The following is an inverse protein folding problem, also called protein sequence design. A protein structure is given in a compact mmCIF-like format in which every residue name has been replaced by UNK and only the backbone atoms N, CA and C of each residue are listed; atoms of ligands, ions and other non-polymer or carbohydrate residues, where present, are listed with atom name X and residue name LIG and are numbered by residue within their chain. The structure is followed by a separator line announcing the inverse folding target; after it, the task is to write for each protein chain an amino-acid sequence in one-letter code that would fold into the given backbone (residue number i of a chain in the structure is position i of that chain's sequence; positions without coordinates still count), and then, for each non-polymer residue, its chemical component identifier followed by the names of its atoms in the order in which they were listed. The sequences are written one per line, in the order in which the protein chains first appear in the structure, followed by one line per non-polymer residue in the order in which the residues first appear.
data_IF_501959459323
#
_entry.id   IF_501959459323
#
_cell.length_a   1.000
_cell.length_b   1.000
_cell.length_c   1.000
_cell.angle_alpha   90.00
_cell.angle_beta   90.00
_cell.angle_gamma   90.00
#
_symmetry.space_group_name_H-M   'P 1'
#
loop_
_entity.id
_entity.type
_entity.pdbx_description
1 polymer ?
#
# COMPACT_ATOMS: atom_id res chain seq x y z
N UNK A 1 -9.48 24.73 -3.52
CA UNK A 1 -9.19 23.29 -3.35
C UNK A 1 -10.51 22.70 -2.80
N UNK A 2 -10.28 21.75 -3.33
CA UNK A 2 -11.22 20.23 -2.22
C UNK A 2 -11.18 18.96 -1.97
N UNK A 3 -10.56 19.12 -0.51
CA UNK A 3 -10.11 18.02 0.28
C UNK A 3 -11.16 16.58 0.58
N UNK A 4 -10.92 15.44 0.28
CA UNK A 4 -11.56 14.65 0.56
C UNK A 4 -10.88 14.06 2.17
N UNK A 5 -12.20 13.33 2.63
CA UNK A 5 -11.54 12.51 4.15
C UNK A 5 -12.30 11.64 4.57
N UNK A 6 -11.24 10.23 4.32
CA UNK A 6 -11.55 9.19 4.52
C UNK A 6 -11.02 8.57 6.22
N UNK A 7 -11.54 8.31 7.30
CA UNK A 7 -11.11 8.19 8.50
C UNK A 7 -11.65 6.30 8.79
N UNK A 8 -10.49 5.67 9.79
CA UNK A 8 -11.01 4.47 9.81
C UNK A 8 -12.32 4.53 10.90
N UNK A 9 -13.24 3.93 10.26
CA UNK A 9 -14.46 4.22 11.10
C UNK A 9 -14.21 3.10 12.64
N UNK A 10 -13.60 2.27 12.55
CA UNK A 10 -13.17 1.39 13.68
C UNK A 10 -12.04 1.86 14.46
N UNK A 11 -11.83 2.75 14.25
CA UNK A 11 -10.56 3.67 15.54
C UNK A 11 -11.27 5.35 15.56
N UNK A 12 -11.24 5.17 16.99
CA UNK A 12 -12.07 7.10 17.57
C UNK A 12 -11.06 7.69 17.49
N UNK A 13 -9.85 7.75 17.20
CA UNK A 13 -9.05 8.41 16.94
C UNK A 13 -8.95 8.63 15.80
N UNK A 14 -8.72 7.82 14.48
CA UNK A 14 -8.84 8.77 13.34
C UNK A 14 -10.48 9.35 13.27
N UNK A 15 -11.36 8.96 13.36
CA UNK A 15 -12.49 10.10 13.65
C UNK A 15 -12.71 11.51 14.04
N UNK A 16 -11.50 11.52 15.79
CA UNK A 16 -11.41 12.85 15.84
C UNK A 16 -10.25 13.40 14.63
N UNK A 17 -9.60 12.89 14.53
CA UNK A 17 -8.44 13.69 13.05
C UNK A 17 -9.35 14.06 12.02
N UNK A 18 -10.64 13.70 11.73
CA UNK A 18 -11.05 13.95 10.68
C UNK A 18 -12.02 15.28 11.09
N UNK A 19 -12.55 15.09 12.60
CA UNK A 19 -13.42 16.68 13.10
C UNK A 19 -12.48 17.58 12.89
N UNK A 20 -11.08 17.29 13.71
CA UNK A 20 -9.96 18.48 13.71
C UNK A 20 -9.23 18.88 12.04
N UNK A 21 -9.53 17.99 11.59
CA UNK A 21 -9.28 18.50 10.05
C UNK A 21 -10.17 19.48 9.47
N UNK A 22 -11.36 18.90 9.53
CA UNK A 22 -12.38 20.12 8.88
C UNK A 22 -12.57 21.26 9.76
N UNK A 23 -12.40 21.23 10.77
CA UNK A 23 -12.60 22.59 12.21
C UNK A 23 -11.30 23.40 11.60
N UNK A 24 -10.01 22.48 11.45
CA UNK A 24 -8.60 23.22 11.04
C UNK A 24 -8.51 24.32 9.47
N UNK A 25 -9.43 23.36 8.77
CA UNK A 25 -9.17 24.12 7.33
C UNK A 25 -10.38 25.39 7.01
N UNK A 26 -11.60 25.11 8.06
CA UNK A 26 -12.64 26.32 8.74
C UNK A 26 -12.91 26.17 6.83
N UNK A 27 -12.96 27.70 6.36
CA UNK A 27 -13.83 28.37 5.03
C UNK A 27 -12.85 28.23 4.32
N UNK A 28 -11.58 27.95 4.27
CA UNK A 28 -10.43 28.09 3.52
C UNK A 28 -10.47 27.06 2.39
N UNK A 29 -10.87 25.69 2.40
CA UNK A 29 -11.67 25.15 1.19
C UNK A 29 -12.44 24.21 1.97
N UNK A 30 -12.81 23.34 0.79
CA UNK A 30 -14.33 22.64 0.54
C UNK A 30 -13.41 21.20 1.32
N UNK A 31 -14.33 20.47 2.35
CA UNK A 31 -13.78 19.58 2.88
C UNK A 31 -15.13 18.29 2.63
N UNK A 32 -14.83 17.20 1.80
CA UNK A 32 -16.10 16.20 1.80
C UNK A 32 -15.89 14.89 2.50
N UNK A 33 -16.28 14.28 3.56
CA UNK A 33 -16.10 12.88 3.96
C UNK A 33 -16.64 12.09 2.97
N UNK A 34 -15.98 10.81 3.12
CA UNK A 34 -16.27 9.39 2.48
C UNK A 34 -17.43 8.78 3.18
N UNK A 35 -18.34 8.84 2.38
CA UNK A 35 -19.74 7.63 3.04
C UNK A 35 -19.37 7.21 4.06
N UNK A 36 -18.44 6.66 4.45
CA UNK A 36 -18.27 5.24 5.57
C UNK A 36 -17.02 6.31 7.03
N UNK A 37 -16.94 7.44 6.40
CA UNK A 37 -16.54 7.86 7.59
C UNK A 37 -17.54 9.01 7.99
N UNK A 38 -19.09 9.39 7.51
CA UNK A 38 -19.92 9.61 7.48
C UNK A 38 -21.03 9.37 8.15
N UNK A 39 -20.94 8.05 7.79
CA UNK A 39 -21.60 7.25 8.67
C UNK A 39 -21.52 7.23 10.24
N UNK A 40 -20.25 6.90 10.85
CA UNK A 40 -19.53 7.33 12.70
C UNK A 40 -19.45 8.87 12.51
N UNK A 41 -19.74 9.67 11.95
CA UNK A 41 -19.28 10.83 12.05
C UNK A 41 -20.29 11.91 11.28
N UNK A 42 -21.74 11.71 12.24
CA UNK A 42 -23.21 12.13 11.26
C UNK A 42 -22.36 13.79 10.65
N UNK A 43 -22.04 14.76 12.00
CA UNK A 43 -21.55 15.84 11.79
C UNK A 43 -20.79 16.23 10.09
N UNK A 44 -20.23 15.26 9.36
CA UNK A 44 -19.49 15.36 8.37
C UNK A 44 -20.84 15.15 7.24
N UNK A 45 -21.33 14.81 7.48
CA UNK A 45 -22.15 13.86 6.37
C UNK A 45 -22.76 15.01 5.31
N UNK A 46 -22.58 16.08 5.22
CA UNK A 46 -22.68 17.11 4.37
C UNK A 46 -21.78 17.00 3.02
N UNK A 47 -22.54 16.58 1.88
CA UNK A 47 -21.59 16.32 0.43
C UNK A 47 -21.05 14.40 0.25
N UNK A 48 -21.27 13.94 1.62
CA UNK A 48 -20.64 13.04 1.94
C UNK A 48 -20.77 11.53 0.80
N UNK A 49 -19.98 11.27 0.15
CA UNK A 49 -20.19 10.20 -1.21
C UNK A 49 -19.32 8.90 -0.74
N UNK A 50 -19.68 7.62 -1.68
CA UNK A 50 -18.68 6.78 -1.89
C UNK A 50 -17.15 6.95 -2.39
N UNK A 51 -16.26 6.64 -1.44
CA UNK A 51 -15.01 7.12 -2.07
C UNK A 51 -14.83 7.16 -3.68
N UNK A 52 -15.05 5.84 -4.05
CA UNK A 52 -14.94 5.91 -5.66
C UNK A 52 -15.74 7.26 -6.55
N UNK A 53 -16.73 7.67 -6.06
CA UNK A 53 -17.77 8.38 -6.39
C UNK A 53 -17.45 10.37 -6.01
N UNK A 54 -16.47 10.26 -4.84
CA UNK A 54 -15.41 11.42 -4.34
C UNK A 54 -14.48 12.03 -5.38
N UNK A 55 -14.79 13.16 -5.62
CA UNK A 55 -13.91 14.24 -6.68
C UNK A 55 -13.51 15.11 -6.08
N UNK A 56 -12.47 15.02 -5.64
CA UNK A 56 -11.26 16.04 -4.69
C UNK A 56 -9.79 16.09 -5.64
N UNK A 57 -8.70 17.05 -4.98
CA UNK A 57 -8.10 17.12 -5.66
C UNK A 57 -7.16 16.20 -4.72
N UNK A 58 -6.86 16.17 -3.41
CA UNK A 58 -6.45 15.57 -2.21
C UNK A 58 -7.62 14.85 -1.30
N UNK A 59 -6.79 13.38 -1.22
CA UNK A 59 -7.79 12.39 -0.49
C UNK A 59 -6.88 12.56 1.37
N UNK A 60 -6.84 13.21 1.94
CA UNK A 60 -6.81 12.87 3.20
C UNK A 60 -7.46 11.54 4.05
N UNK A 61 -6.22 10.41 3.89
CA UNK A 61 -6.80 9.22 4.53
C UNK A 61 -5.85 9.04 6.16
N UNK A 62 -6.81 8.72 7.18
CA UNK A 62 -6.63 8.69 8.81
C UNK A 62 -6.97 7.37 9.18
N UNK A 63 -5.16 6.76 9.55
CA UNK A 63 -5.84 5.69 10.02
C UNK A 63 -4.39 4.95 10.23
N UNK A 64 -4.33 3.59 9.62
CA UNK A 64 -2.70 3.13 9.48
C UNK A 64 -3.24 2.33 8.07
N UNK A 65 -1.99 1.61 7.52
CA UNK A 65 -1.18 1.24 6.16
C UNK A 65 -3.03 0.55 5.33
N UNK A 66 -3.84 -0.42 6.17
CA UNK A 66 -4.75 -0.75 5.85
C UNK A 66 -6.21 -0.22 5.33
N UNK A 67 -5.94 1.20 6.12
CA UNK A 67 -6.66 1.92 5.74
C UNK A 67 -6.49 3.09 4.61
N UNK A 68 -4.68 3.04 4.04
CA UNK A 68 -4.65 4.09 3.16
C UNK A 68 -4.44 3.29 1.78
N UNK A 69 -4.31 1.72 2.41
CA UNK A 69 -4.62 0.64 0.84
C UNK A 69 -5.71 0.46 0.33
N UNK A 70 -6.71 0.57 1.33
CA UNK A 70 -8.50 0.32 1.10
C UNK A 70 -9.10 2.02 0.74
N UNK A 71 -8.40 2.80 0.35
CA UNK A 71 -8.02 4.28 0.05
C UNK A 71 -7.79 4.21 -1.30
N UNK A 72 -6.53 3.60 -1.65
CA UNK A 72 -5.71 4.07 -2.98
C UNK A 72 -6.16 2.80 -4.08
N UNK A 73 -7.45 1.77 -3.57
CA UNK A 73 -7.91 0.89 -4.77
C UNK A 73 -9.59 1.72 -4.94
N UNK A 74 -9.66 2.54 -3.98
CA UNK A 74 -11.33 3.20 -4.50
C UNK A 74 -10.90 4.33 -4.69
N UNK A 75 -10.03 5.12 -4.91
CA UNK A 75 -10.15 6.63 -5.12
C UNK A 75 -8.83 6.78 -5.85
N UNK A 76 -9.39 7.84 -6.98
CA UNK A 76 -8.06 8.22 -7.84
C UNK A 76 -7.16 9.50 -7.47
N UNK A 77 -7.73 10.13 -6.13
CA UNK A 77 -7.26 11.09 -6.05
C UNK A 77 -5.79 11.03 -5.17
N UNK A 78 -4.53 11.95 -5.17
CA UNK A 78 -3.63 11.46 -4.47
C UNK A 78 -3.57 11.46 -2.93
N UNK A 79 -2.90 10.48 -2.40
CA UNK A 79 -3.23 10.14 -0.93
C UNK A 79 -2.52 10.89 -0.28
N UNK A 80 -3.10 11.43 0.87
CA UNK A 80 -1.83 12.28 2.08
C UNK A 80 -2.53 11.21 3.30
N UNK A 81 -1.27 10.25 3.70
CA UNK A 81 -1.91 9.15 5.00
C UNK A 81 -1.09 10.11 5.85
N UNK A 82 -2.00 9.92 6.83
CA UNK A 82 -1.94 10.34 8.00
C UNK A 82 -2.09 9.46 9.23
N UNK A 83 -1.04 8.90 10.35
CA UNK A 83 -1.12 7.68 11.00
C UNK A 83 -2.16 8.09 11.87
N UNK A 84 -2.89 7.17 12.38
CA UNK A 84 -3.86 7.77 13.67
C UNK A 84 -3.88 6.45 14.84
N UNK A 85 -2.11 5.94 15.55
CA UNK A 85 -2.49 4.59 16.05
C UNK A 85 -0.55 4.46 16.09
N UNK A 86 -0.05 3.55 15.77
CA UNK A 86 1.01 2.71 15.48
C UNK A 86 1.12 3.08 13.63
N UNK A 87 2.82 4.18 13.80
CA UNK A 87 3.07 4.30 12.70
C UNK A 87 3.26 3.17 11.50
N UNK A 88 2.99 3.13 10.74
CA UNK A 88 2.73 1.93 9.25
C UNK A 88 4.20 2.24 8.61
N UNK A 89 4.40 1.90 7.15
CA UNK A 89 5.61 2.29 6.45
C UNK A 89 5.06 3.04 5.06
N UNK A 90 3.60 3.36 4.97
CA UNK A 90 3.11 4.61 3.97
C UNK A 90 2.87 5.93 4.77
N UNK A 91 2.46 6.02 5.99
CA UNK A 91 2.24 6.82 6.88
C UNK A 91 3.05 8.41 6.10
N UNK A 92 2.97 9.73 6.11
CA UNK A 92 3.57 10.97 6.15
C UNK A 92 3.23 11.68 7.13
N UNK A 93 2.54 11.62 7.80
CA UNK A 93 2.09 12.52 8.95
C UNK A 93 1.54 11.73 9.87
N UNK A 94 2.21 12.17 11.03
CA UNK A 94 1.41 11.55 12.48
C UNK A 94 0.44 12.30 13.50
N UNK A 95 -0.35 12.00 13.46
CA UNK A 95 -1.74 12.38 13.86
C UNK A 95 -2.12 12.44 15.22
N UNK A 96 -1.04 11.79 16.15
CA UNK A 96 -0.63 12.05 17.50
C UNK A 96 -0.36 13.28 17.58
N UNK A 97 1.06 14.12 17.03
CA UNK A 97 1.99 14.99 16.94
C UNK A 97 1.10 16.49 16.09
N UNK A 98 -0.20 17.36 16.93
CA UNK A 98 -1.03 18.37 16.74
C UNK A 98 0.03 19.23 15.85
N UNK A 99 0.79 19.34 16.05
CA UNK A 99 2.01 20.84 15.50
C UNK A 99 2.46 20.05 13.93
N UNK A 100 2.93 18.95 14.18
CA UNK A 100 2.94 18.15 12.83
C UNK A 100 1.90 17.92 11.77
N UNK A 101 0.77 18.02 12.36
CA UNK A 101 -0.56 17.29 11.88
C UNK A 101 -1.21 18.76 11.43
N UNK A 102 -1.41 19.47 12.09
CA UNK A 102 -1.55 20.96 11.13
C UNK A 102 -0.93 21.98 10.37
N UNK A 103 0.23 21.49 10.81
CA UNK A 103 2.08 22.08 9.63
C UNK A 103 1.10 21.55 8.43
N UNK A 104 1.03 20.12 8.51
CA UNK A 104 0.67 18.88 7.34
C UNK A 104 -0.39 19.88 6.37
N UNK A 105 -1.44 20.29 7.21
CA UNK A 105 -2.78 20.81 6.61
C UNK A 105 -2.25 22.21 5.82
N UNK A 106 -1.53 22.80 6.59
CA UNK A 106 -1.28 24.36 5.91
C UNK A 106 -0.26 24.11 4.77
N UNK A 107 0.31 23.44 4.59
CA UNK A 107 1.22 22.93 3.64
C UNK A 107 0.44 22.36 2.37
N UNK A 108 -0.25 21.79 2.69
CA UNK A 108 -1.70 21.20 1.90
C UNK A 108 -2.32 22.50 1.46
N UNK A 109 -2.68 23.33 2.14
CA UNK A 109 -3.79 24.61 1.76
C UNK A 109 -2.98 25.33 1.17
N UNK A 110 -1.41 25.65 1.02
CA UNK A 110 -0.59 26.32 0.51
C UNK A 110 0.26 25.80 -1.07
N UNK A 111 -0.28 24.18 -1.21
CA UNK A 111 -0.04 23.52 -2.46
C UNK A 111 1.64 23.36 -2.12
N UNK A 112 2.32 23.27 -1.10
CA UNK A 112 3.51 23.11 -0.35
C UNK A 112 4.23 21.88 -0.44
N UNK A 113 3.58 20.85 -1.57
CA UNK A 113 3.77 19.29 -1.51
C UNK A 113 4.70 19.00 -2.99
N UNK A 114 4.60 17.58 -2.97
CA UNK A 114 5.00 16.99 -4.29
C UNK A 114 4.44 15.46 -4.01
N UNK A 115 3.93 15.44 -5.54
CA UNK A 115 3.29 13.72 -5.87
C UNK A 115 4.52 12.83 -5.98
N UNK A 116 4.02 12.08 -5.08
CA UNK A 116 5.55 10.57 -5.39
C UNK A 116 4.32 9.51 -5.61
N UNK A 117 4.85 9.08 -7.32
CA UNK A 117 4.30 7.92 -8.12
C UNK A 117 4.36 6.80 -7.32
N UNK A 118 4.08 5.64 -7.53
CA UNK A 118 4.45 4.18 -7.18
C UNK A 118 3.67 3.54 -7.72
N UNK A 119 4.50 2.08 -8.41
CA UNK A 119 3.61 1.44 -9.37
C UNK A 119 2.43 0.20 -8.67
N UNK A 120 1.78 -0.37 -9.46
CA UNK A 120 0.35 -1.22 -8.62
C UNK A 120 0.57 -2.16 -9.58
N UNK A 121 0.23 -3.26 -9.36
CA UNK A 121 0.06 -4.33 -9.91
C UNK A 121 -1.17 -4.82 -10.19
N UNK A 122 -1.59 -4.80 -11.45
CA UNK A 122 -2.97 -5.23 -12.21
C UNK A 122 -3.03 -6.93 -12.25
N UNK A 123 -3.81 -7.09 -11.74
CA UNK A 123 -4.35 -8.71 -11.08
C UNK A 123 -5.72 -9.21 -11.86
N UNK A 124 -5.53 -10.12 -12.62
CA UNK A 124 -6.42 -11.17 -13.32
C UNK A 124 -6.77 -12.45 -13.12
N UNK A 125 -7.88 -12.91 -12.47
CA UNK A 125 -7.73 -14.59 -12.52
C UNK A 125 -8.46 -15.54 -13.51
N UNK A 126 -7.82 -15.97 -14.71
CA UNK A 126 -8.86 -16.32 -15.89
C UNK A 126 -9.29 -15.25 -16.62
N UNK A 127 -9.90 -14.64 -16.80
CA UNK A 127 -10.41 -13.00 -17.14
C UNK A 127 -11.23 -11.99 -16.73
N UNK A 128 -11.06 -12.44 -15.12
CA UNK A 128 -11.87 -11.24 -14.30
C UNK A 128 -10.41 -10.71 -13.93
N UNK A 129 -11.17 -9.19 -13.85
CA UNK A 129 -10.45 -8.11 -13.21
C UNK A 129 -10.38 -8.07 -11.73
N UNK A 130 -9.47 -8.00 -11.22
CA UNK A 130 -9.47 -7.85 -9.65
C UNK A 130 -8.97 -6.32 -9.42
N UNK A 131 -9.07 -6.25 -8.02
CA UNK A 131 -8.23 -4.35 -7.64
C UNK A 131 -7.00 -4.37 -8.38
N UNK A 132 -5.92 -3.44 -8.31
CA UNK A 132 -4.92 -3.47 -8.12
C UNK A 132 -4.61 -3.17 -7.29
N UNK A 133 -3.13 -4.14 -6.64
CA UNK A 133 -2.38 -4.16 -5.83
C UNK A 133 -1.30 -2.93 -5.56
N UNK A 134 -1.30 -2.52 -4.56
CA UNK A 134 -0.24 -1.19 -4.35
C UNK A 134 0.89 -1.92 -3.13
N UNK A 135 0.33 -3.07 -2.48
CA UNK A 135 1.58 -3.93 -2.48
C UNK A 135 1.52 -4.91 -2.32
N UNK A 136 0.82 -6.14 -2.58
CA UNK A 136 0.88 -7.42 -3.36
C UNK A 136 -0.26 -7.89 -3.69
N UNK A 137 -0.30 -9.11 -4.55
CA UNK A 137 -1.21 -10.22 -4.69
C UNK A 137 -0.50 -11.34 -4.13
N UNK A 138 -1.34 -11.90 -3.49
CA UNK A 138 -0.98 -13.26 -2.83
C UNK A 138 -1.97 -14.32 -3.38
N UNK A 139 -1.35 -15.43 -4.24
CA UNK A 139 -1.80 -16.66 -4.24
C UNK A 139 -2.11 -17.56 -3.03
N UNK A 140 -2.52 -18.18 -2.63
CA UNK A 140 -2.69 -19.22 -1.23
C UNK A 140 -3.40 -20.64 -1.65
N UNK A 141 -3.19 -21.24 -0.71
CA UNK A 141 -3.98 -22.17 -0.28
C UNK A 141 -5.48 -21.87 0.54
N UNK A 142 -6.37 -22.36 -0.08
CA UNK A 142 -7.76 -22.26 0.62
C UNK A 142 -8.07 -23.22 1.66
N UNK A 143 -7.04 -23.77 2.29
CA UNK A 143 -7.06 -24.38 3.80
C UNK A 143 -5.63 -24.59 4.25
N UNK A 144 -5.58 -24.19 5.87
CA UNK A 144 -4.54 -24.36 6.65
C UNK A 144 -3.70 -25.88 6.25
N UNK A 145 -2.68 -25.90 6.78
CA UNK A 145 -1.62 -26.71 6.63
C UNK A 145 -1.79 -27.72 5.28
N UNK A 146 -2.22 -27.39 4.21
CA UNK A 146 -2.25 -27.94 2.85
C UNK A 146 -1.87 -27.49 1.87
N UNK A 147 -0.52 -27.58 1.75
CA UNK A 147 0.52 -27.14 0.53
C UNK A 147 -0.44 -27.38 -0.91
N UNK A 148 0.07 -26.78 -1.71
CA UNK A 148 -0.87 -26.33 -3.11
C UNK A 148 0.59 -26.69 -4.14
N UNK A 149 0.48 -27.25 -5.70
CA UNK A 149 1.58 -27.06 -6.20
C UNK A 149 1.12 -26.31 -7.19
N UNK A 150 1.98 -25.21 -7.57
CA UNK A 150 2.03 -23.81 -7.88
C UNK A 150 2.97 -23.78 -9.23
N UNK A 151 2.52 -23.13 -10.20
CA UNK A 151 3.82 -23.47 -11.57
C UNK A 151 3.66 -22.07 -11.90
N UNK A 152 4.71 -21.29 -11.71
CA UNK A 152 5.37 -19.73 -11.82
C UNK A 152 5.48 -19.69 -13.61
N UNK A 153 5.32 -19.18 -14.23
CA UNK A 153 4.95 -18.45 -15.29
C UNK A 153 5.67 -16.92 -15.96
N UNK A 154 6.37 -16.59 -16.53
CA UNK A 154 7.37 -15.08 -17.20
C UNK A 154 6.72 -15.18 -18.54
N UNK A 155 6.30 -14.33 -19.21
CA UNK A 155 5.65 -14.22 -20.36
C UNK A 155 5.33 -15.50 -20.81
N UNK A 156 4.22 -15.89 -20.19
CA UNK A 156 3.88 -17.14 -20.75
C UNK A 156 4.68 -18.21 -21.16
N UNK A 157 6.12 -18.30 -20.74
CA UNK A 157 6.78 -19.21 -20.44
C UNK A 157 6.79 -20.20 -19.23
N UNK A 158 6.97 -21.03 -18.92
CA UNK A 158 6.73 -21.57 -16.98
C UNK A 158 8.62 -21.64 -16.70
N UNK A 159 8.47 -20.89 -15.57
CA UNK A 159 9.94 -21.27 -15.33
C UNK A 159 10.14 -21.82 -14.09
N UNK A 160 8.92 -22.40 -13.31
CA UNK A 160 9.30 -23.70 -11.94
C UNK A 160 8.21 -23.56 -11.65
N UNK A 161 7.91 -24.80 -10.33
CA UNK A 161 6.70 -25.02 -10.25
C UNK A 161 6.94 -25.43 -8.47
N UNK A 162 6.55 -25.09 -7.69
CA UNK A 162 6.84 -25.27 -6.43
C UNK A 162 5.82 -25.98 -5.38
N UNK A 163 5.67 -27.00 -4.46
CA UNK A 163 5.02 -27.13 -3.39
C UNK A 163 5.28 -25.73 -1.88
N UNK A 164 4.40 -25.39 -2.07
CA UNK A 164 4.48 -23.74 -0.69
C UNK A 164 2.74 -23.85 -0.42
N UNK A 165 2.76 -22.84 0.66
CA UNK A 165 1.22 -22.38 1.14
C UNK A 165 0.70 -21.41 0.23
N UNK A 166 1.51 -20.89 -0.49
CA UNK A 166 1.47 -19.85 -1.40
C UNK A 166 2.70 -18.99 -2.13
N UNK A 167 1.92 -18.28 -3.23
CA UNK A 167 3.05 -16.97 -3.60
C UNK A 167 2.62 -15.89 -3.91
N UNK A 168 3.45 -15.01 -3.38
CA UNK A 168 3.03 -13.72 -3.47
C UNK A 168 4.31 -12.79 -4.90
N UNK A 169 3.41 -11.76 -5.34
CA UNK A 169 3.83 -11.09 -6.30
C UNK A 169 3.53 -9.87 -5.17
N UNK A 170 4.68 -9.14 -5.27
CA UNK A 170 4.48 -7.86 -5.28
C UNK A 170 5.47 -6.80 -5.39
N UNK A 171 5.09 -5.64 -5.57
CA UNK A 171 5.92 -4.26 -5.90
C UNK A 171 6.73 -3.66 -4.78
N UNK A 172 7.60 -3.25 -4.70
CA UNK A 172 8.71 -2.29 -4.64
C UNK A 172 8.17 -1.73 -2.69
N UNK A 173 6.73 -1.00 -2.85
CA UNK A 173 6.13 -0.82 -1.67
C UNK A 173 5.74 -2.02 -0.78
N UNK A 174 4.95 -3.19 -1.71
CA UNK A 174 4.80 -4.51 -0.64
C UNK A 174 6.30 -5.10 -0.54
N UNK A 175 7.28 -4.53 -0.85
CA UNK A 175 8.27 -5.50 -0.10
C UNK A 175 8.72 -5.30 1.48
N UNK A 176 8.29 -4.28 1.86
CA UNK A 176 8.15 -4.02 3.31
C UNK A 176 6.49 -4.77 4.16
N UNK A 177 5.63 -5.39 3.41
CA UNK A 177 4.65 -6.03 4.27
C UNK A 177 5.19 -7.46 3.96
N UNK A 178 3.71 -8.22 3.42
CA UNK A 178 4.21 -9.46 3.47
C UNK A 178 4.94 -10.05 3.21
N UNK A 179 5.37 -9.59 1.75
CA UNK A 179 6.81 -9.78 0.88
C UNK A 179 8.23 -10.16 2.28
N UNK A 180 8.47 -9.20 2.76
CA UNK A 180 9.05 -9.22 3.98
C UNK A 180 9.18 -10.11 4.89
N UNK A 181 8.13 -10.67 5.10
CA UNK A 181 7.71 -11.72 6.25
C UNK A 181 8.04 -13.01 5.61
N UNK A 182 7.83 -13.34 4.27
CA UNK A 182 8.41 -14.06 3.12
C UNK A 182 10.11 -14.33 2.92
N UNK A 183 10.53 -13.17 3.75
CA UNK A 183 11.80 -13.27 3.56
C UNK A 183 12.83 -12.61 2.11
N UNK A 184 11.57 -11.64 1.79
CA UNK A 184 11.91 -10.88 0.51
C UNK A 184 13.00 -9.94 0.53
N UNK A 185 13.26 -9.04 -0.18
CA UNK A 185 14.17 -7.89 0.07
C UNK A 185 13.36 -6.79 -0.26
N UNK A 186 14.19 -5.72 0.50
CA UNK A 186 13.32 -4.57 0.53
C UNK A 186 14.15 -3.62 -0.34
N UNK A 187 12.55 -3.14 -1.27
CA UNK A 187 13.47 -2.39 -2.16
C UNK A 187 12.49 -1.04 -1.84
N UNK A 188 13.47 -0.13 -2.52
CA UNK A 188 12.77 1.56 -2.49
C UNK A 188 11.53 1.71 -3.37
N UNK A 189 10.79 2.23 -2.40
CA UNK A 189 9.57 2.28 -3.13
C UNK A 189 9.41 2.82 -4.18
N UNK A 190 9.61 3.46 -5.16
CA UNK A 190 9.96 4.61 -6.44
C UNK A 190 10.72 3.70 -6.98
N UNK A 191 11.18 2.66 -7.20
CA UNK A 191 11.53 1.72 -8.15
C UNK A 191 10.23 1.21 -8.71
N UNK A 192 10.63 0.69 -10.07
CA UNK A 192 9.90 0.16 -10.86
C UNK A 192 10.08 -1.81 -11.02
N UNK A 193 9.94 -2.64 -9.85
CA UNK A 193 10.01 -3.88 -10.01
C UNK A 193 8.79 -4.72 -9.76
N UNK A 194 8.68 -6.16 -9.91
CA UNK A 194 7.77 -6.91 -9.24
C UNK A 194 8.91 -8.30 -8.68
N UNK A 195 8.48 -8.11 -7.59
CA UNK A 195 8.88 -9.44 -6.53
C UNK A 195 8.05 -10.66 -6.23
N UNK A 196 8.55 -11.86 -7.33
CA UNK A 196 8.35 -13.08 -6.62
C UNK A 196 8.84 -13.54 -5.19
N UNK A 197 8.11 -14.15 -4.27
CA UNK A 197 8.23 -14.49 -3.16
C UNK A 197 7.66 -16.15 -3.01
N UNK A 198 7.91 -17.35 -2.55
CA UNK A 198 7.27 -18.33 -1.78
C UNK A 198 7.09 -18.04 -0.96
N UNK A 199 6.26 -18.91 -0.16
CA UNK A 199 5.34 -18.68 1.24
C UNK A 199 5.49 -20.08 1.71
N UNK A 200 6.33 -20.61 2.76
CA UNK A 200 6.40 -21.68 3.24
C UNK A 200 6.20 -23.17 2.45
N UNK A 201 7.57 -22.70 1.61
CA UNK A 201 8.21 -23.75 0.11
C UNK A 201 8.52 -24.97 0.89
N UNK A 202 7.83 -26.17 0.30
CA UNK A 202 8.54 -27.28 0.65
C UNK A 202 9.43 -28.01 0.01
N UNK A 203 10.82 -28.54 1.27
CA UNK A 203 12.04 -28.97 1.22
C UNK A 203 13.35 -28.09 0.18
N UNK A 204 12.14 -26.75 -0.16
CA UNK A 204 13.26 -25.77 -1.32
C UNK A 204 12.90 -24.22 -0.26
N UNK A 205 14.13 -23.57 -0.25
CA UNK A 205 14.53 -22.68 -0.16
C UNK A 205 14.33 -21.52 -1.62
N UNK A 206 13.49 -21.75 -1.92
CA UNK A 206 13.84 -20.71 -3.18
C UNK A 206 13.73 -19.14 -3.38
N UNK A 207 15.13 -18.52 -3.83
CA UNK A 207 15.44 -17.21 -3.44
C UNK A 207 14.05 -16.26 -3.96
N UNK A 208 13.65 -14.95 -3.60
CA UNK A 208 13.24 -14.24 -4.51
C UNK A 208 13.39 -13.52 -5.43
N UNK A 209 12.79 -13.57 -6.14
CA UNK A 209 13.05 -13.45 -7.78
C UNK A 209 12.43 -11.98 -8.05
N UNK A 210 13.53 -11.01 -8.40
CA UNK A 210 13.20 -9.72 -9.00
C UNK A 210 12.97 -10.09 -10.75
N UNK A 211 11.74 -9.31 -11.26
CA UNK A 211 11.56 -9.17 -12.43
C UNK A 211 11.18 -8.04 -13.08
N UNK A 212 11.41 -7.08 -13.91
CA UNK A 212 11.10 -5.99 -14.71
C UNK A 212 9.88 -5.85 -15.00
N UNK A 213 9.26 -4.42 -14.56
CA UNK A 213 8.15 -4.78 -15.00
C UNK A 213 7.19 -4.28 -16.45
N UNK A 214 7.58 -4.87 -16.78
CA UNK A 214 7.44 -4.88 -18.46
C UNK A 214 7.03 -6.54 -18.90
N UNK A 215 7.55 -6.99 -17.90
CA UNK A 215 7.05 -8.66 -17.41
C UNK A 215 5.83 -8.91 -17.09
N UNK A 216 5.09 -10.13 -17.72
CA UNK A 216 3.94 -10.55 -16.81
C UNK A 216 4.10 -12.00 -16.82
N UNK A 217 3.72 -11.97 -14.96
CA UNK A 217 4.34 -12.56 -14.08
C UNK A 217 2.72 -13.54 -14.08
N UNK A 218 2.90 -15.29 -14.09
CA UNK A 218 1.48 -16.18 -13.94
C UNK A 218 2.12 -16.60 -12.53
N UNK A 219 0.73 -17.25 -12.20
CA UNK A 219 0.79 -18.02 -11.23
C UNK A 219 -0.01 -18.91 -11.66
N UNK A 220 -0.11 -20.46 -11.63
CA UNK A 220 -0.98 -21.36 -11.84
C UNK A 220 -1.15 -22.66 -10.56
N UNK A 221 -2.39 -22.70 -10.70
CA UNK A 221 -3.27 -23.81 -9.48
C UNK A 221 -2.64 -24.85 -10.26
N UNK A 222 -1.79 -26.17 -10.18
CA UNK A 222 -1.90 -27.30 -10.99
C UNK A 222 -2.84 -28.16 -10.37
N UNK A 223 -3.28 -28.41 -9.33
CA UNK A 223 -3.88 -29.61 -8.45
C UNK A 223 -5.46 -29.03 -8.76
N UNK A 224 -6.53 -29.73 -9.64
CA UNK A 224 -7.63 -29.12 -10.95
C UNK A 224 -8.31 -29.79 -9.30
N UNK A 225 -8.54 -30.61 -8.34
CA UNK A 225 -9.51 -30.85 -7.57
C UNK A 225 -9.21 -29.70 -5.92
N UNK A 226 -8.55 -29.17 -6.03
CA UNK A 226 -8.17 -28.45 -4.71
C UNK A 226 -7.94 -26.68 -5.40
N UNK A 227 -8.58 -26.28 -4.41
CA UNK A 227 -9.26 -25.11 -4.68
C UNK A 227 -7.59 -23.94 -3.75
N UNK A 228 -7.67 -22.87 -4.25
CA UNK A 228 -6.90 -21.97 -3.71
C UNK A 228 -7.85 -20.39 -3.42
N UNK A 229 -6.85 -19.39 -2.69
CA UNK A 229 -7.43 -17.60 -2.39
C UNK A 229 -6.26 -16.91 -3.47
N UNK A 230 -7.29 -16.46 -3.85
CA UNK A 230 -6.47 -14.87 -4.36
C UNK A 230 -6.86 -13.67 -3.62
N UNK A 231 -5.55 -12.81 -2.91
CA UNK A 231 -5.57 -11.73 -1.71
C UNK A 231 -4.90 -10.48 -2.39
N UNK A 232 -5.68 -9.71 -2.50
CA UNK A 232 -4.95 -8.21 -3.10
C UNK A 232 -4.69 -7.33 -1.91
N UNK A 233 -3.53 -6.94 -1.46
CA UNK A 233 -3.14 -6.03 -0.82
C UNK A 233 -4.04 -6.30 1.07
N UNK A 234 -4.01 -7.78 1.26
CA UNK A 234 -5.09 -8.27 2.68
C UNK A 234 -6.48 -7.21 2.71
N UNK A 235 -6.96 -6.77 1.42
CA UNK A 235 -8.17 -5.73 1.40
C UNK A 235 -9.69 -6.72 0.82
N UNK A 236 -8.98 -7.23 -0.05
CA UNK A 236 -10.33 -8.61 -1.01
C UNK A 236 -9.96 -10.26 -1.22
N UNK A 237 -10.65 -10.75 -0.83
CA UNK A 237 -10.39 -12.33 -1.17
C UNK A 237 -10.92 -12.57 -2.40
N UNK A 238 -10.57 -13.50 -3.15
CA UNK A 238 -11.71 -14.22 -4.41
C UNK A 238 -10.52 -15.70 -4.32
N UNK A 239 -11.88 -16.38 -4.34
CA UNK A 239 -12.18 -17.95 -5.32
C UNK A 239 -10.96 -18.09 -5.98
N UNK A 240 -10.04 -18.85 -6.19
CA UNK A 240 -9.39 -19.70 -7.27
C UNK A 240 -9.65 -21.23 -7.28
N UNK A 241 -10.13 -21.59 -8.26
CA UNK A 241 -10.66 -22.90 -8.32
C UNK A 241 -9.37 -23.46 -8.98
N UNK A 242 -8.77 -24.75 -8.79
CA UNK A 242 -7.99 -25.76 -8.94
C UNK A 242 -8.06 -25.84 -11.15
N UNK A 243 -6.97 -25.69 -11.06
CA UNK A 243 -6.09 -25.10 -12.31
C UNK A 243 -6.76 -24.22 -12.97
N UNK A 244 -7.10 -22.82 -12.71
CA UNK A 244 -7.42 -21.36 -12.51
C UNK A 244 -5.55 -20.97 -12.76
N UNK A 245 -5.95 -19.87 -13.48
CA UNK A 245 -4.32 -19.00 -13.47
C UNK A 245 -4.13 -17.38 -13.10
N UNK A 246 -3.43 -17.24 -12.36
CA UNK A 246 -3.55 -15.75 -11.59
C UNK A 246 -2.38 -14.99 -12.61
N UNK A 247 -2.73 -13.71 -13.82
CA UNK A 247 -2.35 -13.09 -14.25
C UNK A 247 -1.57 -11.75 -13.67
N UNK A 248 -0.45 -11.66 -12.95
CA UNK A 248 -0.02 -10.13 -12.88
C UNK A 248 0.99 -9.30 -13.77
N UNK A 249 0.66 -8.15 -13.66
CA UNK A 249 1.18 -7.26 -14.64
C UNK A 249 1.37 -5.35 -13.71
N UNK A 250 2.19 -4.90 -14.64
CA UNK A 250 2.13 -3.66 -14.18
C UNK A 250 0.71 -3.04 -14.68
N UNK A 251 0.75 -2.21 -13.27
CA UNK A 251 -0.92 -1.56 -13.73
C UNK A 251 -0.68 -0.60 -14.48
N UNK A 252 -1.55 0.00 -15.31
CA UNK A 252 -0.95 1.54 -16.25
C UNK A 252 -1.73 2.78 -14.89
N UNK A 253 -2.30 1.89 -14.22
CA UNK A 253 -2.76 3.47 -12.65
C UNK A 253 -1.97 3.23 -11.69
N UNK A 254 -1.07 4.52 -10.98
CA UNK A 254 -0.29 4.34 -9.83
C UNK A 254 -1.06 4.71 -8.85
N UNK A 255 -0.65 4.38 -8.08
CA UNK A 255 -0.64 5.21 -6.77
C UNK A 255 0.09 6.09 -6.15
N UNK A 256 -0.35 7.40 -6.07
CA UNK A 256 -0.02 8.54 -5.87
C UNK A 256 -0.25 8.80 -4.31
N UNK A 257 0.97 9.51 -3.48
CA UNK A 257 1.31 9.95 -2.63
C UNK A 257 1.11 11.38 -2.50
N UNK A 258 0.92 12.52 -2.14
CA UNK A 258 1.35 13.53 -1.02
C UNK A 258 2.58 13.32 -0.26
N UNK A 259 3.52 13.55 -0.69
CA UNK A 259 4.74 14.35 0.26
C UNK A 259 5.16 15.73 0.75
N UNK A 260 6.12 15.05 1.65
CA UNK A 260 6.49 16.85 1.90
C UNK A 260 7.89 16.76 2.11
N UNK A 261 8.66 16.00 1.93
CA UNK A 261 10.06 15.85 2.13
C UNK A 261 10.58 14.73 1.02
N UNK A 262 11.47 14.95 0.23
CA UNK A 262 12.15 14.23 -0.78
C UNK A 262 12.72 13.07 -0.29
N UNK A 263 13.32 12.58 0.46
CA UNK A 263 14.08 11.54 1.12
C UNK A 263 13.10 10.52 2.52
N UNK A 264 11.83 10.15 1.93
CA UNK A 264 11.38 9.28 2.40
C UNK A 264 11.89 7.97 2.64
N UNK A 265 12.24 7.43 1.83
CA UNK A 265 12.91 5.71 2.06
C UNK A 265 13.91 6.00 2.87
N UNK A 266 15.29 6.76 2.58
CA UNK A 266 16.03 6.62 3.84
C UNK A 266 15.55 7.25 5.33
N UNK A 267 14.90 7.36 5.80
CA UNK A 267 14.37 7.78 6.79
C UNK A 267 13.34 6.85 7.10
N UNK A 268 12.15 6.22 6.49
CA UNK A 268 11.62 4.71 7.03
C UNK A 268 12.94 3.79 6.92
N UNK A 269 13.90 3.46 6.13
CA UNK A 269 15.16 2.27 6.55
C UNK A 269 15.13 2.46 7.63
N UNK A 270 15.88 3.87 7.76
CA UNK A 270 16.72 3.78 9.37
C UNK A 270 15.77 3.41 10.47
N UNK A 271 15.19 4.27 10.46
CA UNK A 271 13.72 4.29 12.18
C UNK A 271 13.25 2.45 12.09
N UNK A 272 13.02 1.67 10.71
CA UNK A 272 11.93 0.64 10.51
C UNK A 272 12.90 -0.69 10.42
N UNK A 273 14.04 -0.41 9.18
CA UNK A 273 14.11 -1.63 8.90
C UNK A 273 15.90 -2.23 9.42
N UNK A 274 16.26 -1.33 9.78
CA UNK A 274 17.35 -1.54 10.06
C UNK A 274 17.95 -0.37 11.71
N UNK A 275 16.34 -1.05 12.38
CA UNK A 275 17.23 -0.64 14.49
C UNK A 275 18.46 -0.09 14.17
N UNK A 276 19.42 0.64 14.18
CA UNK A 276 20.46 0.76 14.76
C UNK A 276 20.47 0.69 16.52
N UNK A 277 21.19 -0.03 17.25
CA UNK A 277 21.25 -0.29 18.67
C UNK A 277 21.60 1.36 19.12
N UNK A 278 20.09 1.82 20.22
CA UNK A 278 20.75 2.86 20.63
C UNK A 278 21.57 2.84 21.44
N UNK A 279 22.80 2.04 21.83
CA UNK A 279 23.82 2.22 22.53
C UNK A 279 25.00 2.74 22.05
N UNK A 280 24.71 2.99 20.97
CA UNK A 280 25.70 4.35 20.68
C UNK A 280 25.05 5.97 20.97
N UNK A 281 26.17 7.04 20.97
CA UNK A 281 26.21 8.37 21.97
C UNK A 281 25.11 8.63 20.81
N UNK A 282 24.31 9.64 21.50
CA UNK A 282 22.83 10.26 20.84
C UNK A 282 23.23 11.39 20.05
N UNK A 283 23.39 11.11 18.84
CA UNK A 283 24.40 11.89 18.25
C UNK A 283 22.55 12.81 17.29
N UNK A 284 22.36 13.73 17.11
CA UNK A 284 21.45 14.68 16.31
C UNK A 284 21.46 14.05 15.23
N UNK A 285 20.09 13.41 14.59
CA UNK A 285 20.05 13.19 13.62
C UNK A 285 20.92 14.43 12.52
N UNK A 286 21.54 14.12 11.54
CA UNK A 286 22.27 14.37 10.85
C UNK A 286 20.98 15.95 10.03
N UNK A 287 21.20 17.36 10.41
CA UNK A 287 20.47 18.49 9.88
C UNK A 287 20.57 18.47 8.19
N UNK A 288 19.48 19.24 8.16
CA UNK A 288 19.39 19.03 6.21
C UNK A 288 20.45 20.21 6.00
N UNK A 289 21.65 19.20 5.99
CA UNK A 289 23.00 20.17 4.97
C UNK A 289 22.61 20.01 3.67
N UNK A 290 22.73 20.71 2.77
CA UNK A 290 22.53 21.05 1.57
C UNK A 290 23.58 20.13 0.81
N UNK A 291 23.19 19.26 -0.11
CA UNK A 291 23.83 18.29 -1.02
C UNK A 291 24.02 19.74 -2.41
N UNK A 292 25.36 19.59 -2.79
CA UNK A 292 25.60 20.33 -3.50
C UNK A 292 24.41 19.87 -4.83
N UNK A 293 24.21 20.93 -6.16
CA UNK A 293 23.17 20.58 -7.09
C UNK A 293 24.16 20.35 -8.15
N UNK A 294 24.52 19.13 -9.05
CA UNK A 294 25.57 18.85 -10.12
C UNK A 294 25.08 19.44 -10.99
N UNK A 295 25.55 20.36 -11.77
CA UNK A 295 24.98 21.31 -12.93
C UNK A 295 25.57 19.97 -14.08
#
# INVERSE_FOLDING_TARGET
MKIGVHANPHKPKALDLARRLVHYVGTRAEVLASAETAEHAPELASGAQPLSQLKVDVLVALGGDGTFLYALQRSPAPLLPVNAGTVGFLAEVDGDNRTAFEGAIERLLRGAYFLEERMRIATQVDSAHLADATNEVVVHTSQVAKMRLFEIGIDRKPVGRLRADGVIIATPTGSTSYAMSAFGPVIEPTLDAMVINALAPFQTAPRAVLVEPGHVVTVRLLMADKDGVVVVDGQSETRLPGGSEVICYRSPRKAVFVRFASRYFPRLYGTRILPWSTDGPEGDPPGDTDVPTHS
#
